data_IF_224500276146
#
_entry.id   IF_224500276146
#
_cell.length_a   1.000
_cell.length_b   1.000
_cell.length_c   1.000
_cell.angle_alpha   90.00
_cell.angle_beta   90.00
_cell.angle_gamma   90.00
#
_symmetry.space_group_name_H-M   'P 1'
#
loop_
_entity.id
_entity.type
_entity.pdbx_description
1 polymer ?
#
# COMPACT_ATOMS: atom_id res chain seq x y z
N UNK A 1 1.53 5.31 -3.92
CA UNK A 1 2.21 3.72 -2.56
C UNK A 1 3.25 3.91 -2.56
N UNK A 2 4.45 4.86 -3.21
CA UNK A 2 5.88 5.07 -2.05
C UNK A 2 5.52 5.86 -1.27
N UNK A 3 4.93 6.86 -1.69
CA UNK A 3 4.27 8.21 -0.96
C UNK A 3 3.43 7.84 0.36
N UNK A 4 2.28 7.00 0.04
CA UNK A 4 1.66 6.65 1.15
C UNK A 4 2.80 5.50 2.32
N UNK A 5 3.27 4.82 1.69
CA UNK A 5 4.47 3.92 2.73
C UNK A 5 5.61 4.89 3.42
N UNK A 6 5.99 6.15 2.86
CA UNK A 6 6.85 7.37 3.50
C UNK A 6 6.33 7.92 4.13
N UNK A 7 5.18 8.24 4.41
CA UNK A 7 4.77 9.04 5.11
C UNK A 7 3.94 8.58 6.23
N UNK A 8 3.06 7.04 5.78
CA UNK A 8 3.10 6.18 7.44
C UNK A 8 4.17 5.58 7.94
N UNK A 9 5.35 5.30 7.65
CA UNK A 9 6.43 4.94 8.20
C UNK A 9 7.44 5.95 8.70
N UNK A 10 6.94 7.07 7.97
CA UNK A 10 7.96 8.20 9.15
C UNK A 10 9.57 8.45 8.29
N UNK A 11 9.32 7.30 6.63
CA UNK A 11 10.84 7.26 6.13
C UNK A 11 10.90 8.32 4.78
N UNK A 12 11.84 8.63 4.60
CA UNK A 12 12.43 9.63 3.67
C UNK A 12 11.85 9.02 1.94
N UNK A 13 10.94 9.60 0.69
CA UNK A 13 10.82 9.15 0.16
C UNK A 13 11.25 8.10 -0.64
N UNK A 14 12.46 9.01 -0.92
CA UNK A 14 13.76 7.99 -2.18
C UNK A 14 14.25 6.86 -1.44
N UNK A 15 14.38 6.75 0.15
CA UNK A 15 14.63 5.44 1.14
C UNK A 15 13.70 4.62 0.50
N UNK A 16 11.64 4.69 0.33
CA UNK A 16 10.84 3.77 0.15
C UNK A 16 11.40 3.78 -1.07
N UNK A 17 11.54 4.69 -1.91
CA UNK A 17 11.99 4.33 -3.02
C UNK A 17 12.40 3.45 -4.14
N UNK A 18 13.99 3.50 -3.57
CA UNK A 18 14.99 2.77 -3.54
C UNK A 18 14.94 1.33 -3.10
N UNK A 19 14.16 1.28 -1.77
CA UNK A 19 13.61 -0.33 -1.01
C UNK A 19 13.22 -0.68 -1.91
N UNK A 20 11.77 0.04 -2.19
CA UNK A 20 10.52 -1.00 -3.65
C UNK A 20 11.17 -1.44 -4.60
N UNK A 21 12.57 -0.32 -5.23
CA UNK A 21 13.49 -0.49 -6.58
C UNK A 21 13.90 -1.87 -6.35
N UNK A 22 14.64 -1.80 -5.61
CA UNK A 22 15.77 -3.60 -5.10
C UNK A 22 14.56 -4.47 -4.93
N UNK A 23 13.47 -4.65 -4.28
CA UNK A 23 12.24 -5.72 -4.01
C UNK A 23 11.96 -5.81 -5.45
N UNK A 24 11.54 -4.82 -6.30
CA UNK A 24 10.90 -5.31 -7.54
C UNK A 24 12.13 -5.88 -8.75
N UNK A 25 13.38 -5.87 -7.94
CA UNK A 25 14.56 -6.11 -8.96
C UNK A 25 14.73 -7.31 -8.62
N UNK A 26 14.51 -7.90 -7.10
CA UNK A 26 14.75 -9.44 -6.70
C UNK A 26 13.58 -10.20 -7.21
N UNK A 27 12.56 -9.46 -7.32
CA UNK A 27 11.30 -10.24 -7.51
C UNK A 27 11.01 -10.28 -9.06
N UNK A 28 11.77 -9.60 -9.86
CA UNK A 28 12.08 -9.96 -11.34
C UNK A 28 12.86 -10.85 -12.07
N UNK A 29 14.07 -10.60 -11.35
CA UNK A 29 14.79 -11.93 -11.15
C UNK A 29 14.11 -13.43 -10.93
N UNK A 30 13.16 -13.35 -10.07
CA UNK A 30 13.00 -14.78 -9.41
C UNK A 30 12.13 -15.44 -9.29
N UNK A 31 10.68 -14.55 -10.61
CA UNK A 31 9.35 -15.15 -11.05
C UNK A 31 9.43 -14.97 -12.20
N UNK A 32 8.70 -15.69 -12.75
CA UNK A 32 8.02 -15.87 -14.19
C UNK A 32 7.03 -15.09 -14.14
N UNK A 33 6.14 -14.44 -13.53
CA UNK A 33 4.88 -13.73 -13.88
C UNK A 33 5.07 -12.31 -14.70
N UNK A 34 3.61 -12.35 -15.45
CA UNK A 34 3.78 -11.60 -16.34
C UNK A 34 4.09 -10.21 -16.03
N UNK A 35 4.05 -9.28 -14.34
CA UNK A 35 4.66 -8.45 -13.75
C UNK A 35 6.12 -8.71 -14.08
N UNK A 36 6.65 -9.51 -13.51
CA UNK A 36 8.09 -9.94 -13.30
C UNK A 36 9.20 -9.73 -14.98
N UNK A 37 8.17 -10.20 -15.90
CA UNK A 37 8.57 -10.23 -17.14
C UNK A 37 8.74 -8.61 -17.48
N UNK A 38 7.77 -7.73 -17.42
CA UNK A 38 7.16 -6.04 -17.81
C UNK A 38 8.48 -5.52 -16.67
N UNK A 39 8.86 -5.60 -15.32
CA UNK A 39 9.91 -5.42 -14.88
C UNK A 39 11.16 -5.33 -14.84
N UNK A 40 11.61 -6.22 -15.43
CA UNK A 40 12.79 -7.04 -16.70
C UNK A 40 13.00 -5.69 -17.46
N UNK A 41 11.90 -5.80 -18.42
CA UNK A 41 12.50 -5.34 -20.03
C UNK A 41 12.49 -3.86 -19.35
N UNK A 42 11.40 -3.19 -18.67
CA UNK A 42 10.82 -2.13 -18.15
C UNK A 42 12.30 -1.50 -17.69
N UNK A 43 12.60 -1.93 -16.10
CA UNK A 43 13.35 -1.66 -15.39
C UNK A 43 12.53 -1.75 -14.36
N UNK A 44 13.02 -1.60 -12.99
CA UNK A 44 12.48 -2.26 -11.17
C UNK A 44 12.11 -0.89 -10.57
N UNK A 45 11.40 0.22 -11.45
CA UNK A 45 11.52 1.73 -10.59
C UNK A 45 10.09 0.88 -10.28
N UNK A 46 9.25 1.46 -9.23
CA UNK A 46 8.15 0.94 -8.16
C UNK A 46 6.82 1.67 -9.50
N UNK A 47 7.42 2.71 -10.65
CA UNK A 47 6.50 3.43 -11.20
C UNK A 47 5.87 2.18 -12.40
N UNK A 48 6.83 1.46 -13.03
CA UNK A 48 6.71 0.26 -13.83
C UNK A 48 5.59 -0.65 -13.11
N UNK A 49 5.42 -0.87 -12.09
CA UNK A 49 4.25 -1.74 -11.54
C UNK A 49 5.18 -2.19 -10.07
N UNK A 50 3.84 -2.94 -9.12
CA UNK A 50 4.88 -3.32 -7.90
C UNK A 50 3.65 -5.03 -7.83
N UNK A 51 4.38 -5.94 -7.59
CA UNK A 51 3.36 -6.49 -7.21
C UNK A 51 3.20 -6.50 -5.68
N UNK A 52 2.14 -7.34 -5.30
CA UNK A 52 1.18 -7.62 -4.29
C UNK A 52 2.27 -8.15 -3.36
N UNK A 53 2.69 -9.01 -3.10
CA UNK A 53 3.25 -9.66 -2.39
C UNK A 53 4.92 -8.90 -2.18
N UNK A 54 5.53 -8.21 -2.88
CA UNK A 54 6.84 -6.96 -2.59
C UNK A 54 5.92 -6.13 -2.10
N UNK A 55 4.92 -5.11 -2.00
CA UNK A 55 5.25 -4.05 -1.20
C UNK A 55 4.16 -4.31 0.05
N UNK A 56 3.51 -6.03 0.14
CA UNK A 56 2.95 -6.34 1.36
C UNK A 56 4.35 -6.62 2.54
N UNK A 57 5.05 -7.33 2.33
CA UNK A 57 6.42 -8.16 2.85
C UNK A 57 7.09 -6.71 3.45
N UNK A 58 7.66 -6.06 2.15
CA UNK A 58 7.93 -4.41 2.68
C UNK A 58 7.21 -4.08 3.37
N UNK A 59 6.33 -3.40 3.31
CA UNK A 59 5.60 -2.85 4.80
C UNK A 59 5.75 -3.30 5.91
N UNK A 60 5.49 -4.66 5.88
CA UNK A 60 5.19 -5.89 7.51
C UNK A 60 6.74 -5.83 7.97
N UNK A 61 7.94 -5.72 7.02
CA UNK A 61 9.19 -4.80 7.32
C UNK A 61 9.27 -4.12 8.21
N UNK A 62 8.60 -2.97 7.55
CA UNK A 62 8.43 -1.78 8.50
C UNK A 62 8.09 -1.84 9.82
N UNK A 63 7.51 -2.76 10.34
CA UNK A 63 6.47 -2.99 12.18
C UNK A 63 5.30 -3.12 11.89
N UNK A 64 4.45 -2.91 10.56
CA UNK A 64 2.89 -2.76 9.89
C UNK A 64 2.54 -4.12 10.65
N UNK A 65 1.51 -4.32 10.96
CA UNK A 65 0.56 -5.55 10.76
C UNK A 65 -0.62 -5.02 10.42
N UNK A 66 -1.00 -6.23 9.24
CA UNK A 66 -1.94 -6.69 8.16
C UNK A 66 -3.36 -6.66 8.74
N UNK A 67 -4.34 -6.03 8.61
CA UNK A 67 -5.87 -5.85 8.76
C UNK A 67 -6.63 -6.06 7.84
N UNK A 68 -6.89 -7.68 7.48
CA UNK A 68 -8.24 -7.28 6.15
C UNK A 68 -9.35 -7.11 6.98
N UNK A 69 -10.16 -6.24 5.58
CA UNK A 69 -11.51 -5.71 6.26
C UNK A 69 -12.55 -6.22 5.28
N UNK A 70 -12.34 -6.93 4.36
CA UNK A 70 -13.19 -7.55 3.13
C UNK A 70 -13.31 -9.16 2.95
N UNK A 71 -14.17 -9.42 3.24
CA UNK A 71 -14.55 -10.97 2.97
C UNK A 71 -14.85 -11.57 1.77
N UNK A 72 -14.62 -12.96 1.24
CA UNK A 72 -15.70 -13.36 0.03
C UNK A 72 -16.83 -13.36 0.32
N UNK A 73 -17.53 -12.96 -0.64
CA UNK A 73 -18.83 -12.86 -0.63
C UNK A 73 -20.12 -11.72 0.45
N UNK A 74 -19.02 -11.21 0.77
CA UNK A 74 -19.60 -10.72 2.16
C UNK A 74 -19.91 -8.93 1.83
N UNK A 75 -19.01 -8.81 0.66
CA UNK A 75 -19.13 -7.09 0.22
C UNK A 75 -18.36 -6.60 0.77
N UNK A 76 -18.79 -4.63 0.81
CA UNK A 76 -17.65 -3.85 1.49
C UNK A 76 -18.18 -4.04 2.51
N UNK A 77 -17.38 -4.21 3.75
CA UNK A 77 -17.72 -3.64 5.28
C UNK A 77 -17.29 -2.97 5.88
N UNK A 78 -15.73 -1.73 5.33
CA UNK A 78 -15.36 -0.71 5.86
C UNK A 78 -15.12 0.39 4.72
N UNK A 79 -15.32 1.49 4.78
CA UNK A 79 -15.01 2.64 3.95
C UNK A 79 -14.39 3.57 4.42
N UNK A 80 -13.71 4.26 3.64
CA UNK A 80 -12.75 5.05 4.20
C UNK A 80 -13.08 6.50 4.65
N UNK A 81 -13.21 5.63 6.10
CA UNK A 81 -13.50 7.09 7.06
C UNK A 81 -12.90 6.80 8.20
N UNK A 82 -13.38 7.93 9.17
CA UNK A 82 -12.24 8.65 10.24
C UNK A 82 -13.03 7.45 11.53
N UNK A 83 -14.59 7.66 10.94
CA UNK A 83 -15.23 6.91 12.24
C UNK A 83 -15.07 5.26 11.78
N UNK A 84 -14.36 4.54 10.88
CA UNK A 84 -14.82 3.28 10.37
C UNK A 84 -13.40 2.44 10.59
N UNK A 85 -12.38 3.21 10.91
CA UNK A 85 -10.88 3.35 10.52
C UNK A 85 -10.78 3.55 11.90
N UNK A 86 -9.53 2.77 12.80
CA UNK A 86 -8.75 3.23 14.06
C UNK A 86 -7.83 4.22 14.26
N UNK A 87 -7.59 5.07 15.27
CA UNK A 87 -6.09 5.58 15.14
C UNK A 87 -5.29 5.57 14.84
N UNK A 88 -3.66 6.60 14.85
CA UNK A 88 -2.78 5.65 14.71
C UNK A 88 -2.21 5.88 12.99
N UNK A 89 -1.26 5.26 12.87
CA UNK A 89 -0.65 5.58 11.74
C UNK A 89 -1.02 4.46 10.77
N UNK A 90 -1.65 4.67 9.13
CA UNK A 90 -2.13 3.45 8.56
C UNK A 90 -1.84 3.50 7.19
N UNK A 91 -1.87 2.50 6.65
CA UNK A 91 -1.28 2.21 5.20
C UNK A 91 -2.56 1.52 4.46
N UNK A 92 -3.91 2.66 4.31
CA UNK A 92 -5.08 1.99 3.97
C UNK A 92 -5.07 1.15 2.63
N UNK A 93 -5.03 0.02 2.11
CA UNK A 93 -5.76 -0.65 0.92
C UNK A 93 -6.78 -0.17 0.41
N UNK A 94 -6.95 0.15 -1.05
CA UNK A 94 -8.01 0.30 -1.78
C UNK A 94 -8.14 -0.19 -3.09
N UNK A 95 -9.05 -0.40 -3.86
CA UNK A 95 -9.07 -1.11 -5.38
C UNK A 95 -7.62 -0.12 -6.09
N UNK A 96 -6.62 -0.45 -6.07
CA UNK A 96 -5.70 0.04 -7.02
C UNK A 96 -4.77 1.00 -7.02
N UNK A 97 -5.10 1.04 -5.40
CA UNK A 97 -4.53 2.30 -4.57
C UNK A 97 -3.84 1.89 -3.20
N UNK A 98 -2.66 2.79 -2.59
CA UNK A 98 -2.62 2.61 -1.21
C UNK A 98 -2.69 3.98 -0.70
N UNK A 99 -3.46 4.82 0.44
CA UNK A 99 -3.26 6.20 1.03
C UNK A 99 -2.71 5.52 2.23
N UNK A 100 -2.47 6.88 2.48
CA UNK A 100 -1.74 6.73 4.51
C UNK A 100 -2.71 7.75 5.20
N UNK A 101 -3.25 7.03 6.02
CA UNK A 101 -4.25 7.58 7.16
C UNK A 101 -3.36 7.63 8.50
N UNK A 102 -3.73 8.99 8.73
CA UNK A 102 -2.96 9.55 9.93
C UNK A 102 -4.10 9.93 11.08
N UNK A 103 -4.23 9.43 12.05
CA UNK A 103 -4.99 9.37 13.26
C UNK A 103 -6.51 10.11 12.16
N UNK A 104 -6.80 9.56 11.42
CA UNK A 104 -8.12 9.51 10.54
C UNK A 104 -8.10 10.85 9.79
N UNK A 105 -7.14 11.20 9.43
CA UNK A 105 -6.73 12.38 8.33
C UNK A 105 -5.78 12.02 7.05
N UNK A 106 -6.70 11.77 6.00
CA UNK A 106 -6.23 11.39 4.76
C UNK A 106 -4.91 12.18 4.35
N UNK A 107 -3.63 11.39 4.00
CA UNK A 107 -2.24 12.21 3.76
C UNK A 107 -2.51 11.87 2.25
N UNK A 108 -3.02 12.14 1.31
CA UNK A 108 -2.43 12.15 -0.29
C UNK A 108 -2.83 13.36 -1.06
N UNK A 109 -2.62 13.27 -2.10
CA UNK A 109 -2.50 14.60 -3.30
C UNK A 109 -3.71 14.67 -2.99
N UNK A 110 -4.63 13.95 -3.17
CA UNK A 110 -6.08 14.21 -3.41
C UNK A 110 -7.10 13.17 -2.30
N UNK A 111 -8.01 13.81 -2.33
CA UNK A 111 -9.02 13.00 -1.44
C UNK A 111 -9.67 11.56 -2.37
N UNK A 112 -8.93 10.29 -1.88
CA UNK A 112 -9.20 9.48 -2.80
C UNK A 112 -10.97 8.43 -1.86
N UNK A 113 -11.59 9.45 -1.00
CA UNK A 113 -12.57 8.34 -0.19
C UNK A 113 -14.00 8.82 -0.99
N UNK A 114 -14.03 9.77 -1.64
CA UNK A 114 -15.02 9.36 -2.61
C UNK A 114 -16.13 10.20 -1.44
N UNK A 115 -16.27 11.19 -1.28
CA UNK A 115 -16.69 11.26 0.16
C UNK A 115 -17.10 10.38 1.56
N UNK A 116 -16.12 9.71 1.45
CA UNK A 116 -16.46 8.48 2.35
C UNK A 116 -17.38 7.10 1.90
N UNK A 117 -17.26 6.94 0.46
CA UNK A 117 -17.90 5.71 0.26
C UNK A 117 -16.90 4.83 -0.27
N UNK A 118 -15.57 5.06 -0.53
CA UNK A 118 -14.72 4.10 -1.00
C UNK A 118 -14.22 2.91 -0.20
N UNK A 119 -14.63 1.78 -0.76
CA UNK A 119 -14.22 0.68 0.15
C UNK A 119 -12.98 0.20 0.72
N UNK A 120 -12.55 0.20 1.58
CA UNK A 120 -11.19 -0.34 2.48
C UNK A 120 -11.62 -2.02 2.35
N UNK A 121 -10.43 -2.36 1.44
CA UNK A 121 -10.14 -3.94 1.28
C UNK A 121 -9.20 -4.10 2.52
N UNK A 122 -8.46 -3.65 3.18
CA UNK A 122 -7.66 -3.54 4.50
C UNK A 122 -6.61 -2.64 4.80
N UNK A 123 -6.28 -2.81 5.90
CA UNK A 123 -5.42 -1.99 6.24
C UNK A 123 -4.14 -2.37 6.66
N UNK A 124 -3.03 -1.58 6.53
CA UNK A 124 -1.74 -1.91 7.73
C UNK A 124 -1.69 -0.89 9.11
N UNK A 125 -1.65 -1.47 10.35
CA UNK A 125 -1.66 -0.33 11.01
C UNK A 125 -0.38 -0.46 11.97
N UNK A 126 0.56 0.34 12.57
CA UNK A 126 1.62 0.37 13.35
C UNK A 126 1.31 0.90 14.72
N UNK A 127 1.20 0.37 15.60
CA UNK A 127 1.54 0.67 16.64
C UNK A 127 2.72 1.55 17.87
#
# INVERSE_FOLDING_TARGET
MVRAIAIAASKPYIVVYEDLREANASYAANKKSRLARSLHVRGASPRNGNHRDVFHDYILEQGFTWVPTMQVGKGCQVHLRADELPAGRLIVRLSKHLTALIDGVIQDTHDPSRGGKRCVYGYYIKQ
#
